data_IF_759938786437
#
_entry.id   IF_759938786437
#
_cell.length_a   1.000
_cell.length_b   1.000
_cell.length_c   1.000
_cell.angle_alpha   90.00
_cell.angle_beta   90.00
_cell.angle_gamma   90.00
#
_symmetry.space_group_name_H-M   'P 1'
#
loop_
_entity.id
_entity.type
_entity.pdbx_description
1 polymer ?
#
# COMPACT_ATOMS: atom_id res chain seq x y z
N UNK A 1 -30.07 69.54 -14.41
CA UNK A 1 -29.26 68.57 -13.62
C UNK A 1 -29.58 69.27 -12.36
N UNK A 2 -30.53 68.30 -11.63
CA UNK A 2 -30.40 68.06 -9.87
C UNK A 2 -29.44 66.85 -9.15
N UNK A 3 -28.59 67.43 -8.60
CA UNK A 3 -27.77 66.57 -7.41
C UNK A 3 -29.19 66.14 -6.20
N UNK A 4 -29.29 64.75 -5.97
CA UNK A 4 -30.02 64.25 -5.15
C UNK A 4 -28.86 63.56 -4.21
N UNK A 5 -28.57 64.30 -2.90
CA UNK A 5 -27.62 63.75 -1.86
C UNK A 5 -29.05 62.59 -0.89
N UNK A 6 -28.77 61.59 -1.12
CA UNK A 6 -29.20 60.50 0.19
C UNK A 6 -27.91 60.23 0.88
N UNK A 7 -28.54 60.91 2.30
CA UNK A 7 -27.80 60.48 3.44
C UNK A 7 -28.77 59.06 4.10
N UNK A 8 -27.47 57.97 4.33
CA UNK A 8 -27.85 56.68 5.05
C UNK A 8 -27.85 56.67 6.31
N UNK A 9 -29.01 56.83 7.24
CA UNK A 9 -28.68 56.72 8.69
C UNK A 9 -27.87 55.17 8.95
N UNK A 10 -27.14 54.75 10.06
CA UNK A 10 -26.67 53.25 10.34
C UNK A 10 -26.97 53.93 11.79
N UNK A 11 -28.25 52.85 12.04
CA UNK A 11 -28.28 52.59 13.69
C UNK A 11 -27.52 51.43 13.49
N UNK A 12 -26.76 51.47 14.70
CA UNK A 12 -25.77 50.22 15.51
C UNK A 12 -27.06 49.77 16.24
N UNK A 13 -27.56 48.80 15.64
CA UNK A 13 -27.82 47.58 17.00
C UNK A 13 -27.33 46.98 17.43
N UNK A 14 -26.81 46.98 18.54
CA UNK A 14 -26.18 46.38 19.39
C UNK A 14 -26.81 44.67 19.59
N UNK A 15 -26.79 43.92 18.90
CA UNK A 15 -27.68 42.42 19.48
C UNK A 15 -26.22 41.27 20.02
N UNK A 16 -26.87 41.69 21.78
CA UNK A 16 -26.11 40.31 22.19
C UNK A 16 -25.99 38.96 21.71
N UNK A 17 -24.61 38.31 21.43
CA UNK A 17 -24.76 37.01 21.19
C UNK A 17 -25.72 36.13 22.38
N UNK A 18 -26.35 35.00 21.63
CA UNK A 18 -27.13 34.03 22.48
C UNK A 18 -25.83 33.35 22.78
N UNK A 19 -25.95 32.97 24.53
CA UNK A 19 -25.55 32.09 25.59
C UNK A 19 -25.21 30.75 24.13
N UNK A 20 -23.61 30.09 24.07
CA UNK A 20 -23.24 28.75 23.94
C UNK A 20 -23.96 28.15 24.69
N UNK A 21 -24.71 26.69 24.47
CA UNK A 21 -24.86 25.91 25.38
C UNK A 21 -23.75 25.04 25.55
N UNK A 22 -23.29 24.60 26.29
CA UNK A 22 -22.17 23.72 27.01
C UNK A 22 -22.07 22.27 25.86
N UNK A 23 -20.89 22.45 25.68
CA UNK A 23 -20.35 21.16 24.90
C UNK A 23 -20.60 19.59 25.57
N UNK A 24 -21.57 19.16 25.02
CA UNK A 24 -21.73 18.16 25.43
C UNK A 24 -20.74 16.90 24.95
N UNK A 25 -19.98 16.59 26.46
CA UNK A 25 -18.83 15.58 25.89
C UNK A 25 -19.11 14.37 25.72
N UNK A 26 -19.06 14.22 24.63
CA UNK A 26 -19.55 13.30 23.80
C UNK A 26 -18.32 12.15 24.20
N UNK A 27 -18.93 11.10 25.47
CA UNK A 27 -17.75 10.33 25.48
C UNK A 27 -17.67 9.09 24.76
N UNK A 28 -17.27 9.10 23.39
CA UNK A 28 -16.85 8.18 23.00
C UNK A 28 -16.54 7.01 23.58
N UNK A 29 -17.39 5.70 23.21
CA UNK A 29 -16.78 4.45 23.90
C UNK A 29 -15.61 4.16 23.19
N UNK A 30 -14.85 3.41 23.85
CA UNK A 30 -13.56 3.07 23.57
C UNK A 30 -13.83 2.18 22.71
N UNK A 31 -13.53 2.11 21.28
CA UNK A 31 -13.27 0.95 20.18
C UNK A 31 -12.83 -0.75 21.06
N UNK A 32 -13.68 -1.66 20.82
CA UNK A 32 -13.23 -2.91 21.13
C UNK A 32 -12.22 -2.84 21.02
N UNK A 33 -10.80 -3.37 21.64
CA UNK A 33 -9.69 -3.75 21.58
C UNK A 33 -9.85 -5.08 20.79
N UNK A 34 -9.81 -4.79 19.08
CA UNK A 34 -9.64 -6.10 18.29
C UNK A 34 -7.72 -6.33 18.02
N UNK A 35 -7.30 -6.61 19.65
CA UNK A 35 -6.39 -6.90 18.91
C UNK A 35 -6.03 -8.26 20.00
N UNK A 36 -6.73 -9.48 18.63
CA UNK A 36 -5.94 -10.58 18.41
C UNK A 36 -5.00 -10.48 17.38
N UNK A 37 -3.59 -9.73 17.51
CA UNK A 37 -2.09 -10.35 16.56
C UNK A 37 -2.14 -11.80 17.19
N UNK A 38 -1.81 -12.89 16.71
CA UNK A 38 -1.75 -14.01 16.92
C UNK A 38 0.09 -13.87 17.79
N UNK A 39 0.04 -14.54 18.89
CA UNK A 39 1.05 -14.86 19.50
C UNK A 39 2.26 -15.10 18.30
N UNK A 40 3.27 -14.24 18.87
CA UNK A 40 4.47 -14.38 18.05
C UNK A 40 4.67 -13.75 16.35
N UNK A 41 3.59 -13.35 16.03
CA UNK A 41 3.63 -11.94 14.81
C UNK A 41 4.16 -10.61 15.49
N UNK A 42 5.12 -9.96 14.99
CA UNK A 42 5.44 -8.33 15.52
C UNK A 42 5.19 -7.70 13.74
N UNK A 43 3.78 -6.96 14.07
CA UNK A 43 3.72 -6.96 12.57
C UNK A 43 4.29 -5.43 12.19
N UNK A 44 4.27 -4.86 11.03
CA UNK A 44 5.48 -4.01 10.33
C UNK A 44 4.81 -2.62 10.91
N UNK A 45 5.69 -1.75 11.32
CA UNK A 45 5.45 -0.57 11.65
C UNK A 45 5.97 0.42 10.94
N UNK A 46 4.71 1.37 10.31
CA UNK A 46 4.76 2.43 9.16
C UNK A 46 3.89 3.66 9.39
N UNK A 47 4.41 4.69 9.08
CA UNK A 47 3.86 6.36 9.05
C UNK A 47 2.19 5.98 9.11
N UNK A 48 2.04 6.75 9.95
CA UNK A 48 -0.17 6.79 10.09
C UNK A 48 -0.67 7.12 8.68
N UNK A 49 0.09 7.85 8.06
CA UNK A 49 -0.64 8.57 6.55
C UNK A 49 -0.38 7.87 5.67
N UNK A 50 -1.45 7.22 4.55
CA UNK A 50 -1.58 6.14 3.32
C UNK A 50 -2.32 5.35 3.82
N UNK A 51 -2.73 4.72 5.02
CA UNK A 51 -3.21 3.56 5.35
C UNK A 51 -4.62 4.16 5.50
N UNK A 52 -5.69 2.89 4.94
CA UNK A 52 -6.71 2.81 5.82
C UNK A 52 -7.02 2.41 7.47
N UNK A 53 -7.99 2.56 7.91
CA UNK A 53 -8.50 2.40 9.11
C UNK A 53 -8.42 0.38 8.99
N UNK A 54 -8.02 -0.19 10.12
CA UNK A 54 -8.40 -2.37 9.68
C UNK A 54 -9.57 -2.33 10.31
N UNK A 55 -10.76 -1.85 10.69
CA UNK A 55 -11.55 -2.33 11.17
C UNK A 55 -12.91 -2.67 10.75
N UNK A 56 -12.49 -3.18 9.24
CA UNK A 56 -13.26 -4.00 8.49
C UNK A 56 -13.11 -5.50 8.62
N UNK A 57 -14.03 -6.52 8.84
CA UNK A 57 -13.95 -7.98 9.69
C UNK A 57 -13.49 -8.09 7.94
N UNK A 58 -12.56 -8.83 7.68
CA UNK A 58 -12.23 -9.85 6.66
C UNK A 58 -11.36 -10.83 7.02
N UNK A 59 -11.61 -12.30 5.98
CA UNK A 59 -10.63 -13.24 6.21
C UNK A 59 -9.31 -13.15 6.48
N UNK A 60 -8.56 -13.74 7.60
CA UNK A 60 -7.13 -13.66 8.02
C UNK A 60 -6.50 -14.86 7.44
N UNK A 61 -5.36 -14.47 6.84
CA UNK A 61 -4.05 -15.00 6.50
C UNK A 61 -2.81 -14.40 7.73
N UNK A 62 -2.09 -15.30 8.12
CA UNK A 62 -1.16 -14.32 8.82
C UNK A 62 0.36 -15.28 8.72
N UNK A 63 1.17 -15.09 8.72
CA UNK A 63 2.52 -15.41 8.15
C UNK A 63 3.67 -14.81 9.59
N UNK A 64 3.89 -16.03 9.78
CA UNK A 64 5.17 -15.71 11.24
C UNK A 64 6.15 -16.45 10.67
N UNK A 65 7.68 -16.08 11.25
CA UNK A 65 9.31 -17.06 11.02
C UNK A 65 8.70 -18.26 10.95
N UNK A 66 7.47 -19.22 11.28
CA UNK A 66 7.49 -20.50 11.95
C UNK A 66 6.30 -20.93 10.84
N UNK A 67 5.38 -20.46 10.69
CA UNK A 67 4.09 -20.56 9.76
C UNK A 67 3.04 -19.98 9.51
N UNK A 68 2.48 -20.35 8.30
CA UNK A 68 1.82 -19.90 7.51
C UNK A 68 0.39 -20.13 7.79
N UNK A 69 -0.65 -19.75 8.19
CA UNK A 69 -1.75 -19.37 9.03
C UNK A 69 -3.54 -18.95 9.02
N UNK A 70 -4.61 -19.73 8.03
CA UNK A 70 -5.27 -19.18 7.87
C UNK A 70 -6.41 -19.55 8.65
N UNK A 71 -7.47 -18.25 9.21
CA UNK A 71 -8.17 -18.61 10.08
C UNK A 71 -7.99 -19.16 11.65
N UNK A 72 -6.86 -18.83 11.52
CA UNK A 72 -5.80 -19.56 13.41
C UNK A 72 -5.21 -20.65 12.92
N UNK A 73 -5.92 -21.41 11.87
CA UNK A 73 -4.96 -23.08 11.60
C UNK A 73 -3.75 -22.66 10.72
N UNK A 74 -2.89 -23.57 11.31
CA UNK A 74 -0.93 -23.65 10.34
C UNK A 74 -1.38 -24.33 9.57
N UNK A 75 -1.32 -24.21 8.02
CA UNK A 75 -1.21 -24.58 6.78
C UNK A 75 -0.02 -24.83 6.27
N UNK A 76 1.13 -24.47 6.39
CA UNK A 76 2.08 -24.63 6.38
C UNK A 76 3.05 -24.04 6.98
N UNK A 77 4.49 -25.06 7.35
CA UNK A 77 5.29 -24.91 8.32
C UNK A 77 6.46 -23.81 7.53
N UNK A 78 6.83 -22.63 7.64
CA UNK A 78 7.75 -21.85 7.40
C UNK A 78 9.34 -21.73 8.13
N UNK A 79 10.44 -21.80 7.23
CA UNK A 79 11.83 -21.59 7.87
C UNK A 79 11.89 -20.47 7.91
N UNK A 80 12.33 -19.60 8.66
CA UNK A 80 12.36 -17.97 8.63
C UNK A 80 12.05 -16.93 7.78
N UNK A 81 10.27 -17.53 7.96
CA UNK A 81 9.74 -17.09 7.26
C UNK A 81 9.13 -16.65 5.65
N UNK A 82 10.28 -18.54 5.08
CA UNK A 82 10.36 -18.50 4.24
C UNK A 82 9.36 -20.01 4.06
N UNK A 83 8.49 -19.93 2.29
CA UNK A 83 7.64 -21.28 2.29
C UNK A 83 8.80 -22.23 1.22
N UNK A 84 9.21 -23.63 1.56
CA UNK A 84 10.18 -24.73 1.64
C UNK A 84 9.56 -25.10 0.05
N UNK A 85 10.68 -25.54 -0.93
CA UNK A 85 10.70 -25.46 -2.58
C UNK A 85 9.61 -26.80 -2.46
N UNK A 86 9.27 -27.96 -1.80
CA UNK A 86 8.66 -28.63 -1.97
C UNK A 86 7.02 -28.72 -1.81
N UNK A 87 7.20 -27.45 -0.84
CA UNK A 87 5.73 -26.92 -0.70
C UNK A 87 4.80 -26.19 -1.72
N UNK A 88 5.75 -25.96 -2.90
CA UNK A 88 5.36 -24.81 -4.22
C UNK A 88 5.35 -25.81 -5.20
N UNK A 89 4.33 -25.30 -6.03
CA UNK A 89 3.92 -26.03 -7.48
C UNK A 89 4.10 -24.37 -8.66
N UNK A 90 4.06 -24.98 -9.80
CA UNK A 90 3.18 -24.14 -10.76
C UNK A 90 4.63 -23.53 -12.29
N UNK A 91 5.24 -24.47 -12.34
CA UNK A 91 6.54 -24.20 -13.61
C UNK A 91 7.25 -23.27 -12.90
N UNK A 92 8.41 -22.91 -14.05
CA UNK A 92 9.42 -22.15 -13.67
C UNK A 92 9.93 -21.46 -12.84
N UNK A 93 8.30 -20.74 -11.68
CA UNK A 93 8.58 -19.92 -11.30
C UNK A 93 8.15 -20.25 -9.37
N UNK A 94 7.54 -21.27 -9.77
CA UNK A 94 7.47 -22.35 -8.24
C UNK A 94 6.95 -21.19 -7.31
N UNK A 95 5.78 -20.53 -7.46
CA UNK A 95 4.81 -19.41 -6.80
C UNK A 95 3.75 -19.73 -5.99
N UNK A 96 3.15 -21.04 -6.65
CA UNK A 96 1.88 -21.58 -6.15
C UNK A 96 2.16 -22.10 -4.99
N UNK A 97 1.30 -21.70 -3.70
CA UNK A 97 1.21 -22.77 -2.61
C UNK A 97 -0.13 -23.58 -3.00
N UNK A 98 -0.01 -24.97 -2.95
CA UNK A 98 -1.38 -25.38 -3.27
C UNK A 98 -2.20 -25.70 -1.99
N UNK A 99 -1.70 -25.75 -0.60
CA UNK A 99 -1.72 -25.80 0.59
C UNK A 99 -2.66 -24.55 0.74
N UNK A 100 -2.48 -23.71 1.01
CA UNK A 100 -3.08 -22.13 1.11
C UNK A 100 -4.21 -21.89 -0.01
N UNK A 101 -4.26 -22.32 -1.54
CA UNK A 101 -5.18 -22.45 -2.09
C UNK A 101 -6.11 -23.53 -1.94
N UNK A 102 -6.06 -24.42 -1.58
CA UNK A 102 -7.07 -25.43 -0.64
C UNK A 102 -7.85 -24.49 -0.01
N UNK A 103 -7.47 -23.70 1.32
CA UNK A 103 -7.45 -23.73 2.74
C UNK A 103 -7.99 -22.26 2.33
N UNK A 104 -8.32 -21.41 1.14
CA UNK A 104 -8.69 -19.62 0.68
C UNK A 104 -9.57 -19.77 -0.08
N UNK A 105 -9.54 -21.14 -0.74
CA UNK A 105 -11.31 -21.40 -1.90
C UNK A 105 -12.84 -20.92 -1.14
N UNK A 106 -12.96 -20.65 -0.14
CA UNK A 106 -14.49 -20.11 0.36
C UNK A 106 -13.89 -19.01 0.97
N UNK A 107 -12.89 -18.42 0.50
CA UNK A 107 -12.78 -16.94 1.15
C UNK A 107 -13.81 -16.38 0.21
N UNK A 108 -14.83 -14.97 0.61
CA UNK A 108 -15.54 -13.90 -0.26
C UNK A 108 -14.25 -13.15 -1.15
N UNK A 109 -14.70 -12.99 -2.38
CA UNK A 109 -14.00 -12.22 -3.42
C UNK A 109 -13.75 -10.79 -3.28
N UNK A 110 -14.49 -10.62 -1.69
CA UNK A 110 -14.60 -9.28 -1.29
C UNK A 110 -13.13 -8.43 -0.80
N UNK A 111 -12.61 -9.86 -0.49
CA UNK A 111 -11.17 -9.59 0.34
C UNK A 111 -10.35 -10.10 1.28
N UNK A 112 -9.43 -9.62 1.47
CA UNK A 112 -8.27 -10.84 2.28
C UNK A 112 -7.28 -9.69 3.01
N UNK A 113 -7.15 -10.22 4.31
CA UNK A 113 -6.66 -9.11 5.44
C UNK A 113 -5.06 -9.99 5.64
N UNK A 114 -3.99 -9.92 5.11
CA UNK A 114 -2.73 -10.28 5.65
C UNK A 114 -2.05 -9.54 6.65
N UNK A 115 -1.82 -10.35 7.87
CA UNK A 115 -1.00 -10.19 9.16
C UNK A 115 0.39 -10.73 8.78
N UNK A 116 1.17 -9.35 8.58
CA UNK A 116 2.83 -10.51 7.97
C UNK A 116 3.78 -9.93 9.23
N UNK A 117 4.69 -11.14 9.47
CA UNK A 117 5.72 -10.47 10.61
C UNK A 117 6.89 -9.42 9.93
N UNK A 118 6.79 -8.47 10.73
CA UNK A 118 7.56 -7.52 10.09
C UNK A 118 9.60 -7.91 9.10
N UNK A 119 9.64 -9.25 9.64
CA UNK A 119 10.73 -9.69 9.16
C UNK A 119 10.52 -10.79 7.74
N UNK A 120 9.34 -11.15 7.82
CA UNK A 120 8.64 -12.14 6.54
C UNK A 120 9.29 -11.39 5.34
N UNK A 121 10.20 -12.40 4.37
CA UNK A 121 10.80 -11.71 3.10
C UNK A 121 9.86 -11.55 2.21
N UNK A 122 10.22 -10.22 1.32
CA UNK A 122 8.82 -10.22 -0.15
C UNK A 122 8.88 -11.46 -1.07
N UNK A 123 10.01 -12.53 -0.95
CA UNK A 123 9.52 -13.63 -1.84
C UNK A 123 8.06 -14.04 -1.02
N UNK A 124 7.95 -14.36 0.51
CA UNK A 124 6.81 -15.28 1.03
C UNK A 124 5.23 -14.23 0.63
N UNK A 125 5.71 -13.38 0.77
CA UNK A 125 4.48 -12.18 0.70
C UNK A 125 4.01 -12.23 -1.42
N UNK A 126 4.87 -12.09 -2.06
CA UNK A 126 4.68 -12.57 -3.69
C UNK A 126 3.90 -13.77 -3.83
N UNK A 127 4.41 -15.01 -3.23
CA UNK A 127 3.91 -16.12 -2.99
C UNK A 127 2.67 -16.37 -2.62
N UNK A 128 2.26 -15.98 -1.47
CA UNK A 128 0.64 -15.78 -0.87
C UNK A 128 -0.30 -14.60 -2.24
N UNK A 129 0.47 -14.02 -2.75
CA UNK A 129 -0.22 -13.14 -3.61
C UNK A 129 -0.56 -13.56 -5.00
N UNK A 130 0.79 -14.45 -5.51
CA UNK A 130 0.50 -15.36 -6.65
C UNK A 130 -1.10 -16.58 -6.11
N UNK A 131 -0.73 -16.91 -5.41
CA UNK A 131 -1.40 -17.86 -4.87
C UNK A 131 -2.93 -17.22 -4.76
N UNK A 132 -3.23 -16.53 -4.54
CA UNK A 132 -4.50 -15.71 -4.16
C UNK A 132 -5.16 -15.29 -4.86
N UNK A 133 -4.49 -14.35 -6.33
CA UNK A 133 -4.44 -14.15 -7.36
C UNK A 133 -4.69 -15.40 -8.26
N UNK A 134 -4.69 -16.29 -8.77
CA UNK A 134 -4.46 -18.03 -9.07
C UNK A 134 -5.96 -18.25 -8.73
N UNK A 135 -6.92 -17.94 -7.09
CA UNK A 135 -7.94 -18.06 -7.01
C UNK A 135 -8.80 -17.95 -6.77
N UNK A 136 -8.24 -16.57 -8.06
CA UNK A 136 -9.66 -15.15 -8.40
C UNK A 136 -9.71 -14.14 -7.45
N UNK A 137 -8.93 -13.95 -5.43
CA UNK A 137 -9.62 -12.90 -5.47
C UNK A 137 -8.29 -11.52 -5.67
N UNK A 138 -9.40 -10.91 -5.46
CA UNK A 138 -8.36 -9.38 -6.62
C UNK A 138 -8.74 -8.25 -5.47
N UNK A 139 -8.87 -8.42 -4.19
CA UNK A 139 -8.73 -7.50 -3.12
C UNK A 139 -7.67 -7.89 -1.77
N UNK A 140 -6.78 -7.54 -1.68
CA UNK A 140 -5.33 -7.57 -0.69
C UNK A 140 -5.07 -6.33 0.07
N UNK A 141 -5.37 -6.67 1.02
CA UNK A 141 -4.42 -5.48 2.73
C UNK A 141 -3.81 -5.99 3.51
N UNK A 142 -2.51 -5.63 3.74
CA UNK A 142 -1.55 -6.05 4.59
C UNK A 142 -2.22 -5.11 5.88
N UNK A 143 -1.94 -5.52 7.11
CA UNK A 143 -2.02 -5.56 8.57
C UNK A 143 -0.59 -4.37 8.57
N UNK A 144 -0.85 -3.13 9.52
CA UNK A 144 0.66 -2.67 9.99
C UNK A 144 -0.22 -1.99 11.00
N UNK A 145 0.98 -1.36 12.07
CA UNK A 145 1.12 -0.78 13.40
C UNK A 145 1.76 0.73 12.62
N UNK A 146 0.96 1.89 13.09
CA UNK A 146 0.86 2.89 13.48
C UNK A 146 0.79 3.65 14.43
N UNK A 147 2.03 3.62 15.34
CA UNK A 147 2.17 3.77 16.51
C UNK A 147 1.26 2.87 17.60
N UNK A 148 0.21 3.58 18.31
CA UNK A 148 -0.91 2.72 18.98
C UNK A 148 -2.09 2.34 18.00
N UNK A 149 -2.07 2.50 16.73
CA UNK A 149 -3.62 2.02 15.57
C UNK A 149 -3.04 0.74 15.11
N UNK A 150 -3.68 0.16 14.83
CA UNK A 150 -3.49 -0.97 13.88
C UNK A 150 -4.41 -0.39 12.44
N UNK A 151 -3.70 -0.33 11.28
CA UNK A 151 -3.77 0.39 10.26
C UNK A 151 -3.41 -1.01 9.00
N UNK A 152 -4.33 -0.55 7.78
CA UNK A 152 -3.93 -1.43 6.52
C UNK A 152 -3.71 -0.85 5.42
N UNK A 153 -2.86 -1.42 4.80
CA UNK A 153 -2.63 -1.28 2.95
C UNK A 153 -3.01 -1.83 2.24
N UNK A 154 -4.13 -1.46 1.43
CA UNK A 154 -5.08 -1.64 0.61
C UNK A 154 -3.21 -2.16 -1.04
N UNK A 155 -3.34 -3.39 -1.72
CA UNK A 155 -2.71 -3.73 -2.27
C UNK A 155 -3.79 -4.04 -4.17
N UNK A 156 -3.21 -3.85 -4.82
CA UNK A 156 -3.90 -3.97 -5.84
C UNK A 156 -3.47 -5.61 -6.39
N UNK A 157 -3.92 -6.21 -6.97
CA UNK A 157 -3.77 -7.72 -7.40
C UNK A 157 -3.98 -7.54 -9.17
N UNK A 158 -3.13 -7.64 -9.88
CA UNK A 158 -3.38 -7.61 -11.17
C UNK A 158 -4.54 -8.35 -11.97
N UNK A 159 -5.15 -8.71 -12.50
CA UNK A 159 -6.17 -9.69 -12.70
C UNK A 159 -5.52 -10.75 -14.09
N UNK A 160 -6.10 -11.85 -13.42
CA UNK A 160 -4.96 -13.34 -13.82
C UNK A 160 -5.07 -13.02 -14.89
N UNK A 161 -3.29 -13.43 -15.33
CA UNK A 161 -3.40 -13.45 -17.06
C UNK A 161 -2.54 -12.11 -17.65
N UNK A 162 -2.42 -11.47 -17.09
CA UNK A 162 -1.69 -10.27 -17.50
C UNK A 162 -0.55 -9.58 -16.36
N UNK A 163 0.47 -9.93 -16.59
CA UNK A 163 1.96 -9.25 -15.96
C UNK A 163 1.67 -7.49 -15.80
N UNK A 164 1.14 -7.36 -14.09
CA UNK A 164 1.67 -6.00 -14.17
C UNK A 164 2.22 -5.29 -14.78
N UNK A 165 3.59 -5.39 -14.99
CA UNK A 165 4.47 -4.70 -16.56
C UNK A 165 3.48 -4.68 -17.57
N UNK A 166 3.00 -6.25 -18.04
CA UNK A 166 2.31 -5.70 -19.47
C UNK A 166 1.21 -4.87 -19.72
N UNK A 167 0.15 -4.99 -18.71
CA UNK A 167 -0.64 -3.40 -18.92
C UNK A 167 -0.27 -2.68 -18.77
N UNK A 168 1.10 -2.32 -18.38
CA UNK A 168 1.25 -0.86 -18.74
C UNK A 168 2.12 0.07 -18.92
N UNK A 169 3.38 -0.74 -19.30
CA UNK A 169 4.53 -0.65 -20.18
C UNK A 169 4.03 -0.94 -21.67
N UNK A 170 3.74 -1.43 -22.18
CA UNK A 170 2.85 -1.66 -23.48
C UNK A 170 1.05 -1.82 -23.69
N UNK A 171 0.97 -0.74 -23.93
CA UNK A 171 -0.73 -0.89 -24.84
C UNK A 171 -0.87 -1.95 -25.95
N UNK A 172 -2.12 -2.13 -25.82
CA UNK A 172 -1.41 -3.58 -27.18
C UNK A 172 -1.78 -3.44 -28.53
N UNK A 173 -1.36 -1.78 -28.83
CA UNK A 173 -1.13 -1.63 -30.00
C UNK A 173 0.85 -1.29 -30.09
N UNK A 174 1.34 -1.18 -28.68
CA UNK A 174 3.37 -1.73 -29.10
C UNK A 174 3.75 -0.10 -28.90
N UNK A 175 2.93 0.98 -28.65
CA UNK A 175 3.29 2.35 -28.21
C UNK A 175 3.59 2.42 -27.09
N UNK A 176 4.57 3.18 -26.70
CA UNK A 176 5.28 3.65 -25.24
C UNK A 176 4.09 4.57 -24.85
N UNK A 177 3.42 3.77 -23.52
CA UNK A 177 2.62 4.52 -23.03
C UNK A 177 2.37 6.10 -22.61
N UNK A 178 1.74 7.13 -23.53
CA UNK A 178 1.88 8.21 -23.38
C UNK A 178 2.04 9.37 -21.79
N UNK A 179 1.79 8.61 -21.06
CA UNK A 179 1.71 8.85 -19.84
C UNK A 179 3.61 8.64 -18.99
N UNK A 180 3.23 9.61 -17.88
CA UNK A 180 4.46 8.94 -16.87
C UNK A 180 3.96 8.36 -15.40
N UNK A 181 4.01 6.78 -15.72
CA UNK A 181 3.13 5.86 -14.89
C UNK A 181 5.09 5.94 -14.34
N UNK A 182 5.23 6.33 -12.79
CA UNK A 182 6.01 6.23 -12.21
C UNK A 182 6.22 4.90 -12.06
N UNK A 183 7.41 3.86 -11.36
CA UNK A 183 7.96 2.69 -10.55
C UNK A 183 8.87 3.12 -9.89
N UNK A 184 9.05 2.11 -8.79
CA UNK A 184 10.17 2.19 -7.98
C UNK A 184 10.56 0.73 -7.87
N UNK A 185 12.20 0.22 -8.37
CA UNK A 185 12.96 -0.50 -8.07
C UNK A 185 13.65 -0.37 -6.75
N UNK A 186 13.56 -1.50 -6.08
CA UNK A 186 13.82 -1.77 -4.92
C UNK A 186 14.64 -3.10 -4.12
N UNK A 187 15.99 -3.03 -3.65
CA UNK A 187 16.63 -3.54 -3.78
C UNK A 187 17.92 -3.33 -2.19
N UNK A 188 18.23 -4.45 -1.83
CA UNK A 188 19.02 -4.30 -0.26
C UNK A 188 20.24 -3.48 -0.51
N UNK A 189 20.32 -2.70 -1.68
CA UNK A 189 21.20 -1.64 -1.68
C UNK A 189 20.75 -0.35 -1.86
N UNK A 190 19.80 -0.10 -2.83
CA UNK A 190 19.15 1.11 -3.31
C UNK A 190 17.71 1.20 -3.67
N UNK A 191 16.98 2.31 -3.83
CA UNK A 191 15.96 2.19 -4.49
C UNK A 191 15.79 3.33 -5.54
N UNK A 192 15.44 3.20 -7.02
CA UNK A 192 15.47 3.52 -7.95
C UNK A 192 14.56 4.09 -8.10
N UNK A 193 14.16 5.04 -8.07
CA UNK A 193 12.51 5.78 -8.94
C UNK A 193 12.85 6.39 -10.36
N UNK A 194 11.69 5.69 -11.23
CA UNK A 194 11.54 6.00 -12.61
C UNK A 194 10.50 6.04 -13.09
N UNK A 195 10.33 5.85 -14.27
CA UNK A 195 9.09 6.16 -15.44
C UNK A 195 8.96 4.95 -16.22
N UNK A 196 8.37 4.24 -16.21
CA UNK A 196 7.78 3.26 -17.12
C UNK A 196 7.99 3.80 -18.64
N UNK A 197 7.98 4.73 -19.12
CA UNK A 197 7.87 5.84 -20.51
C UNK A 197 8.76 6.39 -20.65
N UNK A 198 9.88 6.25 -19.68
CA UNK A 198 11.49 6.69 -19.94
C UNK A 198 11.54 8.49 -19.40
N UNK A 199 10.52 9.46 -19.57
CA UNK A 199 9.81 10.77 -19.29
C UNK A 199 10.24 11.18 -18.04
N UNK A 200 10.41 10.60 -16.83
CA UNK A 200 11.12 11.02 -15.73
C UNK A 200 11.97 9.88 -15.40
N UNK A 201 12.96 10.14 -15.96
CA UNK A 201 13.80 9.00 -15.89
C UNK A 201 13.72 8.16 -16.02
N UNK A 202 15.03 6.61 -16.24
CA UNK A 202 15.16 5.70 -16.83
C UNK A 202 15.80 4.50 -15.85
N UNK A 203 15.37 3.31 -15.86
CA UNK A 203 16.23 2.38 -14.67
C UNK A 203 17.62 2.56 -15.06
N UNK A 204 18.39 3.05 -15.95
CA UNK A 204 19.51 3.71 -16.11
C UNK A 204 20.22 4.92 -15.72
N UNK A 205 19.17 5.42 -15.11
CA UNK A 205 19.46 7.18 -15.49
C UNK A 205 18.26 7.79 -14.60
N UNK A 206 17.60 7.16 -12.97
CA UNK A 206 16.73 7.16 -12.78
C UNK A 206 16.27 8.80 -12.29
N UNK A 207 14.98 9.44 -11.84
CA UNK A 207 14.78 10.22 -11.27
C UNK A 207 15.36 10.50 -10.16
N UNK A 208 15.38 9.51 -9.09
CA UNK A 208 15.55 9.57 -7.52
C UNK A 208 16.52 8.27 -7.52
N UNK A 209 17.82 8.56 -7.36
CA UNK A 209 18.46 7.20 -6.77
C UNK A 209 18.59 7.66 -5.03
N UNK A 210 18.60 6.33 -4.34
CA UNK A 210 18.59 6.38 -2.59
C UNK A 210 19.64 5.42 -2.36
N UNK A 211 20.13 5.49 -1.17
CA UNK A 211 20.36 4.11 -0.89
C UNK A 211 19.93 3.70 0.11
N UNK A 212 19.25 2.00 0.63
CA UNK A 212 18.72 1.83 1.46
C UNK A 212 19.10 1.38 2.55
N UNK A 213 20.84 1.57 2.84
CA UNK A 213 21.29 1.31 4.03
C UNK A 213 21.77 2.49 4.61
N UNK A 214 21.97 3.20 5.46
CA UNK A 214 20.55 2.62 6.95
C UNK A 214 19.57 3.21 6.60
N UNK A 215 19.10 3.58 5.76
CA UNK A 215 17.51 3.94 5.87
C UNK A 215 17.16 4.15 4.62
N UNK A 216 15.74 4.22 4.29
CA UNK A 216 15.47 5.28 2.91
C UNK A 216 15.00 6.65 3.56
N UNK A 217 15.12 7.76 2.99
CA UNK A 217 14.49 9.08 3.12
C UNK A 217 13.23 9.31 2.61
N UNK A 218 12.33 8.66 3.55
CA UNK A 218 10.80 8.61 2.72
C UNK A 218 10.79 9.75 3.25
N UNK A 219 10.57 11.03 3.48
CA UNK A 219 10.05 12.14 3.14
C UNK A 219 10.53 12.73 1.50
N UNK A 220 12.11 12.70 1.27
CA UNK A 220 12.68 12.79 -0.16
C UNK A 220 11.87 12.19 -1.42
N UNK A 221 11.90 10.88 -1.12
CA UNK A 221 10.79 10.02 -2.35
C UNK A 221 9.44 10.35 -2.51
N UNK A 222 8.43 10.88 -0.80
CA UNK A 222 7.41 11.25 -1.20
C UNK A 222 7.13 12.62 -1.76
N UNK A 223 8.36 13.64 -1.56
CA UNK A 223 8.72 15.01 -1.81
C UNK A 223 8.84 14.83 -3.55
N UNK A 224 9.54 13.65 -3.97
CA UNK A 224 9.87 13.45 -5.28
C UNK A 224 8.62 13.11 -6.12
N UNK A 225 7.74 12.07 -5.40
CA UNK A 225 6.40 11.75 -5.70
C UNK A 225 5.67 12.75 -6.42
N UNK A 226 5.67 13.53 -4.96
CA UNK A 226 4.86 14.87 -5.09
C UNK A 226 5.20 16.39 -6.89
N UNK A 227 6.06 16.10 -6.66
CA UNK A 227 7.07 16.78 -8.01
C UNK A 227 6.63 16.71 -9.35
N UNK A 228 6.98 14.81 -9.39
CA UNK A 228 6.53 14.28 -10.57
C UNK A 228 4.84 14.24 -10.45
N UNK A 229 4.01 14.24 -10.00
CA UNK A 229 2.57 14.19 -9.92
C UNK A 229 2.35 15.53 -10.21
N UNK A 230 3.19 16.61 -9.88
CA UNK A 230 2.90 18.05 -10.03
C UNK A 230 3.18 18.53 -11.82
N UNK A 231 4.67 17.68 -12.04
CA UNK A 231 5.22 18.35 -13.56
C UNK A 231 4.43 17.25 -14.53
N UNK A 232 3.94 15.84 -14.17
CA UNK A 232 2.75 15.11 -14.88
C UNK A 232 1.95 14.97 -14.71
N UNK A 233 0.55 16.08 -14.56
CA UNK A 233 -0.97 15.17 -14.32
C UNK A 233 -0.95 14.35 -15.34
N UNK A 234 -1.93 13.33 -14.54
CA UNK A 234 -2.66 12.50 -15.78
C UNK A 234 -3.87 12.07 -14.51
N UNK A 235 -5.04 12.48 -13.97
CA UNK A 235 -5.93 12.19 -13.40
C UNK A 235 -6.38 10.50 -13.15
N UNK A 236 -6.23 10.55 -14.41
CA UNK A 236 -6.99 8.53 -14.67
C UNK A 236 -6.11 7.66 -14.22
N UNK A 237 -4.61 7.93 -14.29
CA UNK A 237 -3.37 7.28 -14.02
C UNK A 237 -2.94 7.31 -12.51
N UNK A 238 -3.59 6.70 -11.49
CA UNK A 238 -3.71 6.31 -10.08
C UNK A 238 -2.67 5.34 -9.34
N UNK A 239 -1.87 4.73 -10.18
CA UNK A 239 -0.96 3.58 -9.95
C UNK A 239 0.27 3.56 -9.82
N UNK A 240 0.88 3.22 -8.94
CA UNK A 240 2.82 2.72 -8.84
C UNK A 240 2.77 1.18 -9.09
N UNK A 241 3.81 1.02 -9.78
CA UNK A 241 4.53 -0.26 -9.18
C UNK A 241 5.69 -0.32 -8.64
N UNK A 242 5.87 -1.09 -7.37
CA UNK A 242 6.57 -1.31 -6.84
C UNK A 242 7.54 -3.02 -7.27
N UNK A 243 8.82 -2.64 -7.52
CA UNK A 243 9.12 -4.13 -7.79
C UNK A 243 10.51 -3.77 -6.94
N UNK A 244 10.77 -5.27 -6.01
CA UNK A 244 11.10 -5.81 -4.61
C UNK A 244 11.88 -6.39 -5.22
N UNK A 245 13.25 -7.00 -4.63
CA UNK A 245 14.29 -7.48 -4.33
C UNK A 245 13.47 -8.34 -3.31
N UNK A 246 13.04 -9.86 -3.69
CA UNK A 246 12.81 -10.57 -2.76
C UNK A 246 13.12 -11.56 -1.21
N UNK A 247 14.29 -10.75 -0.98
CA UNK A 247 14.95 -10.86 -0.23
C UNK A 247 15.18 -9.85 1.50
N UNK A 248 14.51 -8.89 0.78
CA UNK A 248 13.48 -7.54 1.54
C UNK A 248 13.04 -8.22 2.71
N UNK A 249 13.00 -7.82 3.55
CA UNK A 249 12.06 -7.63 4.93
C UNK A 249 10.55 -7.05 4.61
N UNK A 250 9.06 -7.60 5.07
CA UNK A 250 8.28 -6.72 4.18
C UNK A 250 7.84 -5.45 4.71
N UNK A 251 8.74 -5.12 6.26
CA UNK A 251 8.87 -3.69 6.44
C UNK A 251 9.27 -2.75 5.79
N UNK A 252 10.60 -3.07 4.82
CA UNK A 252 11.15 -2.28 4.02
C UNK A 252 10.01 -1.69 3.12
N UNK A 253 9.07 -2.74 2.21
CA UNK A 253 8.19 -2.70 1.33
C UNK A 253 6.78 -2.01 2.02
N UNK A 254 6.65 -1.86 3.06
CA UNK A 254 4.93 -1.08 3.69
C UNK A 254 5.69 0.66 3.75
N UNK A 255 7.16 0.45 4.42
CA UNK A 255 7.64 1.76 4.51
C UNK A 255 7.41 2.40 3.34
N UNK A 256 7.82 1.91 2.18
CA UNK A 256 7.89 2.53 0.69
C UNK A 256 6.46 2.57 0.38
N UNK A 257 5.69 1.90 0.52
CA UNK A 257 4.20 1.67 0.00
C UNK A 257 3.46 3.04 0.75
N UNK A 258 3.85 3.31 2.36
CA UNK A 258 3.13 4.42 2.63
C UNK A 258 3.76 5.51 2.15
N UNK A 259 4.92 6.46 2.03
CA UNK A 259 5.62 7.65 0.62
C UNK A 259 4.69 7.16 -0.34
N UNK A 260 4.86 6.52 -0.61
CA UNK A 260 4.25 6.46 -2.14
C UNK A 260 2.46 6.72 -2.01
N UNK A 261 1.80 6.28 -1.09
CA UNK A 261 0.67 6.64 -0.68
C UNK A 261 0.28 7.99 -0.33
N UNK A 262 1.08 8.34 0.08
CA UNK A 262 0.69 9.91 0.75
C UNK A 262 2.29 10.78 0.69
N UNK A 263 2.02 12.08 1.13
CA UNK A 263 2.98 12.85 1.35
C UNK A 263 3.04 13.26 2.85
N UNK A 264 4.40 13.31 3.64
CA UNK A 264 4.42 13.51 4.98
C UNK A 264 3.07 14.28 5.70
N UNK A 265 2.51 15.37 4.80
CA UNK A 265 1.10 16.19 5.15
C UNK A 265 0.21 15.35 5.06
N UNK A 266 0.04 14.38 4.88
CA UNK A 266 -0.58 13.52 4.20
C UNK A 266 -1.86 13.40 3.31
N UNK A 267 -1.19 14.46 2.41
CA UNK A 267 -2.38 14.43 0.89
C UNK A 267 -2.24 12.91 -0.06
N UNK A 268 -3.15 12.48 -0.46
CA UNK A 268 -2.67 11.42 -1.26
C UNK A 268 -2.23 11.78 -2.52
N UNK A 269 -1.07 10.44 -2.77
CA UNK A 269 -0.36 10.61 -4.47
C UNK A 269 -1.24 9.48 -5.11
N UNK A 270 -0.70 7.97 -4.99
CA UNK A 270 -0.48 6.80 -5.75
C UNK A 270 -1.38 5.93 -5.09
N UNK A 271 -2.59 5.81 -4.15
CA UNK A 271 -3.67 4.98 -3.75
C UNK A 271 -3.47 3.28 -4.61
N UNK A 272 -3.32 3.22 -5.84
CA UNK A 272 -3.39 1.85 -6.17
C UNK A 272 -1.84 1.67 -6.46
N UNK A 273 -1.57 0.38 -5.39
CA UNK A 273 0.15 -0.24 -5.88
C UNK A 273 -0.06 -1.29 -6.41
N UNK A 274 0.47 -1.52 -7.43
CA UNK A 274 0.59 -3.13 -7.89
C UNK A 274 2.43 -3.21 -7.42
N UNK A 275 2.11 -4.45 -6.53
CA UNK A 275 3.63 -4.91 -6.15
C UNK A 275 3.97 -5.68 -7.49
N UNK A 276 5.52 -6.08 -7.75
CA UNK A 276 6.16 -7.33 -8.27
C UNK A 276 7.52 -7.94 -7.64
N UNK A 277 8.07 -8.78 -8.19
CA UNK A 277 9.34 -9.34 -8.29
C UNK A 277 10.39 -8.59 -8.88
N UNK A 278 11.67 -8.27 -9.02
CA UNK A 278 12.60 -8.64 -9.56
C UNK A 278 12.90 -9.81 -10.09
N UNK A 279 12.85 -10.42 -11.10
CA UNK A 279 13.28 -11.63 -12.08
C UNK A 279 14.84 -11.90 -11.45
N UNK A 280 15.08 -12.90 -10.92
CA UNK A 280 16.54 -13.31 -10.70
C UNK A 280 17.06 -13.32 -11.67
#
# INVERSE_FOLDING_TARGET
MRLLLIACLVACGSSKPPAEPPAEVVTIPPAPATDTVSPGIELPEVASTGFDRADRPMPQISASPTALTVKGKAVIALSDGKVDAADLTGGALGMIIPKLREHTSDFPTAGVLLKLDRRTPVTTLLQILSTLQASKLIAVSILARAGAQTVSAPIALPPSGASAWVRHTVPPDGKPAPHVQPAIALSSSELKLFSISGKAGTLAKPALLMKTNPGIDLVELGRKLAELRTKYPYPDDQTMVVVADGTLPIQAILEVIAAVRSTPEGKALYPDIVLSSAAP
#
